data_IF_835813258963
#
_entry.id   IF_835813258963
#
_cell.length_a   1.000
_cell.length_b   1.000
_cell.length_c   1.000
_cell.angle_alpha   90.00
_cell.angle_beta   90.00
_cell.angle_gamma   90.00
#
_symmetry.space_group_name_H-M   'P 1'
#
loop_
_entity.id
_entity.type
_entity.pdbx_description
1 polymer ?
#
# COMPACT_ATOMS: atom_id res chain seq x y z
N UNK A 1 14.07 -11.09 -51.76
CA UNK A 1 14.42 -11.63 -52.85
C UNK A 1 15.66 -10.97 -53.28
N UNK A 2 16.72 -12.14 -53.89
CA UNK A 2 17.82 -11.79 -54.09
C UNK A 2 17.91 -11.38 -55.95
N UNK A 3 19.30 -11.13 -56.36
CA UNK A 3 19.19 -10.44 -57.75
C UNK A 3 19.08 -11.58 -58.98
N UNK A 4 19.78 -12.77 -58.28
CA UNK A 4 19.71 -14.10 -59.39
C UNK A 4 18.45 -14.63 -59.78
N UNK A 5 17.65 -14.37 -58.71
CA UNK A 5 16.73 -15.24 -58.47
C UNK A 5 15.76 -14.26 -59.62
N UNK A 6 16.18 -12.54 -59.51
CA UNK A 6 15.47 -11.61 -60.26
C UNK A 6 15.39 -12.23 -62.04
N UNK A 7 17.00 -12.06 -62.54
CA UNK A 7 17.87 -12.40 -63.71
C UNK A 7 17.18 -13.99 -63.89
N UNK A 8 16.55 -15.06 -63.32
CA UNK A 8 16.46 -16.19 -63.56
C UNK A 8 14.59 -16.08 -64.42
N UNK A 9 14.17 -14.70 -63.93
CA UNK A 9 13.20 -14.86 -63.98
C UNK A 9 12.82 -13.76 -65.67
N UNK A 10 13.64 -13.80 -66.24
CA UNK A 10 13.96 -12.94 -67.35
C UNK A 10 14.22 -11.76 -67.18
N UNK A 11 14.16 -11.06 -66.15
CA UNK A 11 14.86 -9.75 -66.55
C UNK A 11 16.16 -8.72 -66.48
N UNK A 12 16.02 -7.79 -67.15
CA UNK A 12 17.35 -7.54 -67.40
C UNK A 12 17.86 -6.84 -65.91
N UNK A 13 19.56 -6.53 -66.00
CA UNK A 13 20.13 -6.09 -64.51
C UNK A 13 19.94 -5.24 -64.20
N UNK A 14 19.13 -3.91 -64.92
CA UNK A 14 18.80 -2.80 -64.42
C UNK A 14 17.20 -3.10 -64.24
N UNK A 15 16.72 -3.79 -64.73
CA UNK A 15 14.94 -3.94 -64.14
C UNK A 15 15.08 -4.38 -62.53
N UNK A 16 16.05 -5.62 -62.38
CA UNK A 16 16.40 -6.08 -61.75
C UNK A 16 17.09 -5.70 -60.36
N UNK A 17 17.50 -4.30 -60.65
CA UNK A 17 18.35 -3.47 -59.75
C UNK A 17 16.99 -2.42 -58.99
N UNK A 18 16.01 -1.94 -59.97
CA UNK A 18 15.41 -0.96 -59.27
C UNK A 18 13.78 -1.80 -58.77
N UNK A 19 13.50 -2.99 -58.78
CA UNK A 19 13.07 -3.57 -58.21
C UNK A 19 13.16 -3.92 -56.86
N UNK A 20 14.50 -4.25 -56.60
CA UNK A 20 15.62 -4.45 -55.59
C UNK A 20 15.11 -3.59 -54.91
N UNK A 21 15.15 -2.06 -55.44
CA UNK A 21 15.55 -0.80 -54.78
C UNK A 21 14.35 -0.52 -53.91
N UNK A 22 12.83 -0.77 -54.65
CA UNK A 22 11.32 -0.80 -54.71
C UNK A 22 11.06 -1.53 -53.10
N UNK A 23 11.63 -3.16 -53.45
CA UNK A 23 11.31 -4.31 -52.74
C UNK A 23 11.99 -3.90 -51.21
N UNK A 24 13.07 -3.24 -51.36
CA UNK A 24 13.81 -2.44 -50.10
C UNK A 24 13.03 -1.72 -49.32
N UNK A 25 12.48 -1.15 -49.66
CA UNK A 25 11.78 0.31 -49.87
C UNK A 25 10.45 0.11 -48.88
N UNK A 26 9.77 -0.65 -49.25
CA UNK A 26 8.78 -1.61 -48.94
C UNK A 26 8.65 -2.15 -47.56
N UNK A 27 10.00 -3.27 -47.74
CA UNK A 27 9.97 -4.00 -46.50
C UNK A 27 10.82 -3.19 -45.36
N UNK A 28 11.23 -1.89 -45.56
CA UNK A 28 11.16 -0.96 -44.19
C UNK A 28 10.04 -0.02 -43.49
N UNK A 29 9.15 -0.91 -44.19
CA UNK A 29 7.88 0.14 -43.51
C UNK A 29 7.19 -1.26 -42.77
N UNK A 30 7.63 -2.39 -42.75
CA UNK A 30 7.22 -3.46 -42.23
C UNK A 30 7.69 -3.76 -40.97
N UNK A 31 7.12 -3.74 -39.75
CA UNK A 31 7.96 -4.34 -38.06
C UNK A 31 8.20 -5.56 -38.75
N UNK A 32 9.35 -5.46 -38.06
CA UNK A 32 9.86 -6.89 -37.84
C UNK A 32 9.48 -7.96 -36.61
N UNK A 33 9.34 -8.90 -37.47
CA UNK A 33 8.51 -9.54 -36.40
C UNK A 33 8.62 -10.46 -35.08
N UNK A 34 10.50 -10.45 -35.02
CA UNK A 34 11.07 -10.54 -33.53
C UNK A 34 10.36 -9.15 -32.79
N UNK A 35 10.49 -7.99 -33.37
CA UNK A 35 9.48 -6.76 -32.26
C UNK A 35 8.34 -6.47 -31.45
N UNK A 36 8.00 -7.42 -32.63
CA UNK A 36 6.07 -7.70 -32.44
C UNK A 36 6.10 -8.50 -31.67
N UNK A 37 6.73 -10.07 -31.56
CA UNK A 37 6.81 -10.98 -30.60
C UNK A 37 7.37 -10.37 -29.04
N UNK A 38 8.31 -9.51 -29.58
CA UNK A 38 9.03 -9.01 -27.92
C UNK A 38 8.02 -8.05 -27.47
N UNK A 39 6.69 -7.46 -27.97
CA UNK A 39 6.10 -6.52 -27.56
C UNK A 39 4.98 -7.29 -27.08
N UNK A 40 4.63 -8.21 -27.56
CA UNK A 40 3.27 -8.97 -27.23
C UNK A 40 4.17 -10.05 -26.00
N UNK A 41 5.48 -10.38 -25.81
CA UNK A 41 5.60 -10.95 -24.70
C UNK A 41 5.68 -9.67 -23.21
N UNK A 42 6.48 -8.65 -23.79
CA UNK A 42 6.51 -7.86 -22.78
C UNK A 42 4.85 -7.14 -22.47
N UNK A 43 3.89 -7.07 -23.13
CA UNK A 43 2.19 -7.15 -22.99
C UNK A 43 2.07 -8.04 -21.98
N UNK A 44 2.08 -8.83 -22.09
CA UNK A 44 1.75 -10.67 -21.44
C UNK A 44 2.07 -10.35 -20.22
N UNK A 45 3.70 -9.91 -19.88
CA UNK A 45 4.05 -9.87 -18.44
C UNK A 45 3.64 -8.48 -17.79
N UNK A 46 3.41 -7.39 -18.50
CA UNK A 46 2.66 -6.69 -17.84
C UNK A 46 1.03 -6.61 -17.22
N UNK A 47 0.53 -7.52 -18.60
CA UNK A 47 -1.18 -7.72 -18.39
C UNK A 47 -1.17 -9.08 -16.57
N UNK A 48 -0.18 -9.54 -16.58
CA UNK A 48 0.23 -10.74 -15.80
C UNK A 48 0.33 -9.87 -14.45
N UNK A 49 1.77 -8.77 -14.45
CA UNK A 49 2.00 -8.16 -13.35
C UNK A 49 0.82 -7.48 -12.57
N UNK A 50 -0.35 -6.82 -13.39
CA UNK A 50 -1.50 -5.75 -13.41
C UNK A 50 -2.80 -6.92 -12.25
N UNK A 51 -2.60 -8.12 -13.29
CA UNK A 51 -3.33 -8.87 -12.34
C UNK A 51 -3.22 -9.26 -10.93
N UNK A 52 -1.85 -9.62 -10.60
CA UNK A 52 -1.33 -9.94 -9.62
C UNK A 52 -1.40 -9.04 -8.55
N UNK A 53 -1.15 -7.76 -9.42
CA UNK A 53 -0.96 -6.47 -8.13
C UNK A 53 -2.34 -6.30 -7.91
N UNK A 54 -3.71 -6.69 -8.67
CA UNK A 54 -4.83 -6.46 -8.00
C UNK A 54 -5.34 -7.18 -7.24
N UNK A 55 -5.05 -8.71 -8.02
CA UNK A 55 -5.33 -9.63 -6.55
C UNK A 55 -4.29 -9.40 -4.96
N UNK A 56 -3.60 -8.62 -4.82
CA UNK A 56 -3.07 -8.68 -3.44
C UNK A 56 -3.91 -7.35 -3.36
N UNK A 57 -3.96 -6.10 -3.73
CA UNK A 57 -4.69 -5.04 -3.39
C UNK A 57 -6.20 -5.34 -2.65
N UNK A 58 -7.07 -6.70 -2.80
CA UNK A 58 -8.13 -6.99 -2.59
C UNK A 58 -7.76 -7.93 -1.53
N UNK A 59 -6.68 -8.70 -1.43
CA UNK A 59 -6.21 -9.58 -0.41
C UNK A 59 -5.81 -8.29 0.84
N UNK A 60 -5.34 -7.58 1.02
CA UNK A 60 -4.62 -6.40 1.62
C UNK A 60 -5.95 -6.03 2.13
N UNK A 61 -7.30 -5.23 1.08
CA UNK A 61 -8.55 -4.86 2.11
C UNK A 61 -8.98 -5.76 2.76
N UNK A 62 -9.72 -7.22 2.16
CA UNK A 62 -10.31 -7.74 2.83
C UNK A 62 -9.47 -8.19 4.05
N UNK A 63 -7.97 -7.73 4.15
CA UNK A 63 -7.37 -8.21 5.54
C UNK A 63 -7.47 -6.97 6.50
N UNK A 64 -7.87 -5.82 5.88
CA UNK A 64 -7.70 -4.67 6.38
C UNK A 64 -9.65 -4.55 7.20
N UNK A 65 -10.66 -5.04 6.16
CA UNK A 65 -11.57 -5.07 6.83
C UNK A 65 -12.11 -6.14 7.72
N UNK A 66 -11.28 -7.08 7.70
CA UNK A 66 -11.16 -8.07 8.86
C UNK A 66 -10.90 -7.56 9.91
N UNK A 67 -9.52 -6.96 9.72
CA UNK A 67 -9.00 -6.24 11.22
C UNK A 67 -9.87 -5.31 11.80
N UNK A 68 -10.07 -4.14 10.98
CA UNK A 68 -10.91 -3.02 11.70
C UNK A 68 -12.53 -4.02 11.99
N UNK A 69 -13.24 -5.17 11.76
CA UNK A 69 -14.06 -5.71 12.43
C UNK A 69 -13.48 -6.50 14.00
N UNK A 70 -12.39 -7.02 13.85
CA UNK A 70 -12.02 -8.06 14.77
C UNK A 70 -11.93 -6.57 16.19
N UNK A 71 -11.24 -6.05 15.64
CA UNK A 71 -10.98 -4.26 16.41
C UNK A 71 -12.05 -3.38 17.32
N UNK A 72 -13.57 -3.66 16.64
CA UNK A 72 -14.84 -3.16 16.83
C UNK A 72 -15.54 -4.39 17.49
N UNK A 73 -14.80 -6.22 17.24
CA UNK A 73 -15.38 -6.99 18.25
C UNK A 73 -14.88 -7.08 19.68
N UNK A 74 -13.60 -6.62 19.26
CA UNK A 74 -12.38 -6.71 20.90
C UNK A 74 -13.37 -5.30 21.36
N UNK A 75 -13.43 -4.08 21.10
CA UNK A 75 -13.81 -2.46 21.65
C UNK A 75 -15.10 -3.34 22.23
N UNK A 76 -16.01 -3.95 21.81
CA UNK A 76 -17.44 -4.45 22.20
C UNK A 76 -17.37 -5.22 23.57
N UNK A 77 -16.43 -6.36 23.09
CA UNK A 77 -16.44 -7.63 24.43
C UNK A 77 -15.98 -6.55 25.58
N UNK A 78 -14.47 -5.31 24.83
CA UNK A 78 -14.34 -5.06 26.01
C UNK A 78 -14.88 -4.18 27.06
N UNK A 79 -16.01 -3.35 25.87
CA UNK A 79 -16.93 -2.52 26.86
C UNK A 79 -18.08 -3.69 27.58
N UNK A 80 -18.52 -4.47 27.13
CA UNK A 80 -19.32 -5.32 27.91
C UNK A 80 -18.62 -6.03 29.24
N UNK A 81 -17.35 -6.38 29.33
CA UNK A 81 -17.12 -6.83 30.73
C UNK A 81 -16.46 -5.97 31.63
N UNK A 82 -16.25 -4.40 31.21
CA UNK A 82 -16.01 -3.42 31.96
C UNK A 82 -17.20 -3.21 33.14
N UNK A 83 -18.65 -3.25 32.13
CA UNK A 83 -20.01 -2.73 32.66
C UNK A 83 -20.17 -3.86 33.64
N UNK A 84 -19.69 -5.20 33.56
CA UNK A 84 -20.32 -6.20 35.07
C UNK A 84 -19.28 -6.24 35.69
N UNK A 85 -17.99 -5.52 36.09
CA UNK A 85 -17.22 -5.09 36.62
C UNK A 85 -16.47 -4.02 37.69
N UNK A 86 -17.96 -2.94 38.47
CA UNK A 86 -17.31 -1.76 38.77
C UNK A 86 -15.61 -1.20 39.49
N UNK A 87 -14.81 -2.50 39.73
CA UNK A 87 -13.62 -2.06 40.10
C UNK A 87 -12.53 -2.44 39.31
N UNK A 88 -12.62 -3.18 38.20
CA UNK A 88 -12.07 -3.35 36.84
C UNK A 88 -12.57 -2.44 35.87
N UNK A 89 -13.65 -2.09 36.04
CA UNK A 89 -13.74 -0.59 34.60
C UNK A 89 -12.67 0.68 34.89
N UNK A 90 -11.94 0.74 35.83
CA UNK A 90 -11.14 1.97 35.27
C UNK A 90 -9.49 1.39 35.09
N UNK A 91 -9.42 -0.26 35.23
CA UNK A 91 -8.17 -0.39 35.01
C UNK A 91 -8.31 -1.06 33.45
N UNK A 92 -9.33 -0.89 33.27
CA UNK A 92 -9.90 -1.82 31.71
C UNK A 92 -10.40 -0.33 30.75
N UNK A 93 -10.48 0.77 31.48
CA UNK A 93 -10.71 1.44 30.67
C UNK A 93 -9.25 2.26 29.79
N UNK A 94 -8.72 1.98 30.97
CA UNK A 94 -6.90 2.66 30.89
C UNK A 94 -6.07 1.70 30.22
N UNK A 95 -6.73 0.41 29.95
CA UNK A 95 -6.01 -0.40 29.04
C UNK A 95 -6.64 -0.24 27.94
N UNK A 96 -7.80 -0.02 27.13
CA UNK A 96 -8.53 0.44 26.12
C UNK A 96 -8.05 1.89 25.97
N UNK A 97 -7.97 2.29 26.69
CA UNK A 97 -7.14 4.28 26.07
C UNK A 97 -5.67 3.87 25.83
N UNK A 98 -4.81 3.29 26.67
CA UNK A 98 -3.70 3.14 26.06
C UNK A 98 -3.54 2.05 24.81
N UNK A 99 -4.20 1.17 24.42
CA UNK A 99 -4.88 0.60 23.35
C UNK A 99 -4.81 1.16 22.03
N UNK A 100 -5.37 2.64 21.66
CA UNK A 100 -6.25 2.85 21.22
C UNK A 100 -4.95 4.13 21.08
N UNK A 101 -4.28 4.96 22.21
CA UNK A 101 -3.59 5.75 21.80
C UNK A 101 -2.15 5.04 21.36
N UNK A 102 -1.50 3.73 21.87
CA UNK A 102 -0.53 3.25 21.28
C UNK A 102 0.07 3.47 19.85
N UNK A 103 -0.67 3.44 18.99
CA UNK A 103 -0.10 4.16 17.49
C UNK A 103 0.05 5.08 17.88
N UNK A 104 -0.23 6.51 18.23
CA UNK A 104 -0.40 8.09 18.74
C UNK A 104 1.25 7.99 19.77
N UNK A 105 1.29 7.32 20.06
CA UNK A 105 2.10 7.28 21.18
C UNK A 105 3.58 6.04 21.53
N UNK A 106 3.56 5.46 20.18
CA UNK A 106 4.61 4.57 19.42
C UNK A 106 5.99 4.89 18.95
N UNK A 107 5.72 6.62 18.69
CA UNK A 107 6.96 7.39 18.13
C UNK A 107 7.60 7.55 19.28
N UNK A 108 7.69 7.80 20.48
CA UNK A 108 8.13 8.15 21.88
C UNK A 108 8.20 7.07 22.48
N UNK A 109 9.49 7.78 22.90
CA UNK A 109 10.84 6.95 23.59
C UNK A 109 9.64 5.81 25.09
N UNK A 110 9.66 7.04 25.44
CA UNK A 110 9.04 6.24 26.90
C UNK A 110 7.03 6.56 26.37
N UNK A 111 6.68 6.31 25.90
CA UNK A 111 5.18 5.50 25.74
C UNK A 111 4.24 5.64 26.82
N UNK A 112 4.75 4.32 27.27
CA UNK A 112 4.16 3.82 28.44
C UNK A 112 4.07 5.36 29.75
N UNK A 113 5.07 5.75 29.85
CA UNK A 113 5.26 6.63 30.64
C UNK A 113 4.59 8.24 30.60
N UNK A 114 4.27 8.57 28.84
CA UNK A 114 3.49 9.60 28.56
C UNK A 114 2.33 9.36 29.05
N UNK A 115 1.65 7.89 28.72
CA UNK A 115 0.35 7.46 29.04
C UNK A 115 0.01 7.49 30.44
N UNK A 116 0.83 6.97 31.35
CA UNK A 116 0.26 7.14 32.97
C UNK A 116 0.40 8.65 33.16
N UNK A 117 1.10 9.89 32.70
CA UNK A 117 0.88 10.91 33.08
C UNK A 117 -0.11 11.83 32.27
N UNK A 118 -1.23 11.15 31.66
CA UNK A 118 -2.27 11.81 31.20
C UNK A 118 -3.24 11.57 31.76
N UNK A 119 -3.94 12.78 31.83
CA UNK A 119 -5.28 12.81 32.35
C UNK A 119 -6.35 12.41 31.84
N UNK A 120 -6.57 10.94 32.41
CA UNK A 120 -7.89 10.21 31.76
C UNK A 120 -9.15 10.41 31.66
N UNK A 121 -9.63 11.17 33.17
CA UNK A 121 -10.80 12.02 32.78
C UNK A 121 -11.23 12.78 31.86
N UNK A 122 -10.11 13.30 30.75
CA UNK A 122 -10.07 14.30 29.96
C UNK A 122 -10.51 13.57 28.89
N UNK A 123 -10.06 12.23 28.82
CA UNK A 123 -10.09 11.19 27.66
C UNK A 123 -11.41 10.72 27.38
N UNK A 124 -12.23 11.44 25.83
CA UNK A 124 -14.17 10.69 26.23
C UNK A 124 -13.58 9.52 24.79
N UNK A 125 -14.04 8.60 24.92
CA UNK A 125 -13.54 7.19 24.33
C UNK A 125 -15.19 7.25 23.92
N UNK A 126 -15.22 7.20 22.23
CA UNK A 126 -16.82 7.34 21.58
C UNK A 126 -16.74 5.93 20.76
N UNK A 127 -17.84 5.32 21.21
CA UNK A 127 -18.76 4.15 20.08
C UNK A 127 -17.82 3.54 19.26
N UNK A 128 -17.11 4.46 18.55
CA UNK A 128 -16.34 3.73 16.84
C UNK A 128 -14.63 3.80 17.96
N UNK A 129 -14.61 3.70 18.49
CA UNK A 129 -13.12 3.24 18.90
C UNK A 129 -12.19 5.08 18.78
N UNK A 130 -12.78 6.25 19.18
CA UNK A 130 -11.83 7.15 18.89
C UNK A 130 -11.44 7.68 20.35
N UNK A 131 -10.42 8.38 20.79
CA UNK A 131 -10.36 9.14 21.71
C UNK A 131 -10.43 10.79 21.38
N UNK A 132 -11.62 11.21 21.79
CA UNK A 132 -11.60 12.79 22.00
C UNK A 132 -10.43 13.54 22.87
N UNK A 133 -9.90 14.32 22.97
CA UNK A 133 -9.09 15.00 23.73
C UNK A 133 -7.70 14.91 24.11
N UNK A 134 -7.75 13.34 23.07
CA UNK A 134 -6.04 12.51 22.85
C UNK A 134 -4.78 13.82 22.33
N UNK A 135 -4.88 14.53 21.35
CA UNK A 135 -3.62 15.71 21.32
C UNK A 135 -3.81 17.16 22.38
N UNK A 136 -5.08 17.57 22.90
CA UNK A 136 -4.32 18.22 23.29
C UNK A 136 -3.92 17.70 25.11
N UNK A 137 -4.32 16.61 25.01
CA UNK A 137 -3.89 15.83 26.61
C UNK A 137 -2.10 15.58 26.51
N UNK A 138 -1.98 14.99 25.03
CA UNK A 138 -0.67 14.72 24.60
C UNK A 138 0.38 15.86 24.39
N UNK A 139 -0.05 17.16 24.45
CA UNK A 139 0.43 19.05 23.79
C UNK A 139 1.01 19.20 25.63
N UNK A 140 -0.53 18.95 26.50
CA UNK A 140 -0.28 19.24 27.86
C UNK A 140 0.85 18.30 28.65
N UNK A 141 0.77 17.29 28.42
CA UNK A 141 1.82 15.95 29.03
C UNK A 141 3.39 16.64 28.52
N UNK A 142 3.58 17.03 27.22
CA UNK A 142 4.93 17.76 26.32
C UNK A 142 5.16 18.45 27.10
N UNK A 143 4.33 19.55 27.20
CA UNK A 143 4.51 21.24 28.10
C UNK A 143 5.02 20.59 29.66
N UNK A 144 4.59 19.48 30.15
CA UNK A 144 4.53 19.48 31.27
C UNK A 144 5.74 18.74 31.67
N UNK A 145 6.26 17.45 31.10
CA UNK A 145 7.58 16.78 30.61
C UNK A 145 8.04 16.55 29.38
N UNK A 146 8.71 17.75 29.05
CA UNK A 146 9.21 17.78 27.56
C UNK A 146 10.29 16.60 27.67
N UNK A 147 11.36 15.82 28.23
CA UNK A 147 12.04 15.18 28.64
C UNK A 147 11.63 13.33 27.74
N UNK A 148 10.09 13.24 27.94
CA UNK A 148 9.17 12.46 27.87
C UNK A 148 9.21 11.95 26.44
N UNK A 149 9.24 13.39 25.59
CA UNK A 149 8.65 13.07 23.91
C UNK A 149 9.98 12.83 23.05
N UNK A 150 11.34 12.39 23.65
CA UNK A 150 12.32 12.04 23.32
C UNK A 150 12.36 11.15 21.95
N UNK A 151 12.25 11.28 20.88
CA UNK A 151 11.84 10.22 19.41
C UNK A 151 12.59 8.45 19.95
N UNK A 152 12.36 7.73 19.50
CA UNK A 152 12.90 6.53 19.31
C UNK A 152 14.11 6.55 18.32
N UNK A 153 15.08 6.61 18.47
CA UNK A 153 16.53 6.57 17.96
C UNK A 153 16.33 5.09 16.83
N UNK A 154 15.86 5.39 15.52
CA UNK A 154 15.88 4.62 14.65
C UNK A 154 16.54 3.23 14.09
#
# INVERSE_FOLDING_TARGET
MKKKQLLQLGLTEEISIKVLALYKEEQSVFIPKARFDEINQKKKELEWQVMHQKEQIDEMRGSNLICQKLKEEMLGLLWQAGQEKKKDEEKYRDVLLYSLLLERLSSYKYAELIFEKMDKQRLVLTPEGEVLGAEEEIERVRTAYQELFGLKNK
#
